data_IF_160145822481
#
_entry.id   IF_160145822481
#
_cell.length_a   1.000
_cell.length_b   1.000
_cell.length_c   1.000
_cell.angle_alpha   90.00
_cell.angle_beta   90.00
_cell.angle_gamma   90.00
#
_symmetry.space_group_name_H-M   'P 1'
#
loop_
_entity.id
_entity.type
_entity.pdbx_description
1 polymer ?
#
# COMPACT_ATOMS: atom_id res chain seq x y z
N UNK A 1 -5.73 13.55 -26.93
CA UNK A 1 -4.64 13.49 -25.88
C UNK A 1 -4.57 12.40 -24.91
N UNK A 2 -3.60 12.08 -24.83
CA UNK A 2 -3.14 10.17 -23.73
C UNK A 2 -3.93 10.63 -22.57
N UNK A 3 -4.90 9.91 -22.20
CA UNK A 3 -4.79 10.14 -20.14
C UNK A 3 -3.43 10.16 -19.87
N UNK A 4 -3.38 10.92 -18.86
CA UNK A 4 -2.03 10.83 -18.18
C UNK A 4 -2.73 10.11 -17.09
N UNK A 5 -2.10 8.48 -17.62
CA UNK A 5 -2.25 7.44 -16.78
C UNK A 5 -1.11 7.33 -15.48
N UNK A 6 -0.88 8.40 -14.93
CA UNK A 6 0.10 8.41 -13.67
C UNK A 6 -0.63 7.72 -12.49
N UNK A 7 0.33 6.77 -12.26
CA UNK A 7 -0.15 6.04 -10.93
C UNK A 7 1.22 6.88 -10.18
N UNK A 8 0.60 7.36 -8.86
CA UNK A 8 1.00 8.00 -7.88
C UNK A 8 1.24 6.86 -6.91
N UNK A 9 2.40 6.59 -6.15
CA UNK A 9 2.51 5.48 -5.35
C UNK A 9 3.04 6.44 -3.68
N UNK A 10 2.35 6.00 -2.78
CA UNK A 10 3.25 6.66 -1.75
C UNK A 10 3.40 5.47 -0.67
N UNK A 11 4.48 5.58 -0.09
CA UNK A 11 5.65 4.80 0.50
C UNK A 11 4.94 4.94 2.26
N UNK A 12 4.69 4.49 2.89
CA UNK A 12 4.40 5.03 4.38
C UNK A 12 5.08 3.90 5.12
N UNK A 13 5.77 3.03 4.91
CA UNK A 13 6.54 2.15 5.90
C UNK A 13 5.59 0.43 5.65
N UNK A 14 5.39 0.26 7.15
CA UNK A 14 5.55 -1.70 7.17
C UNK A 14 6.23 -2.59 7.09
N UNK A 15 5.74 -3.80 7.14
CA UNK A 15 6.57 -4.75 6.93
C UNK A 15 7.03 -4.75 5.84
N UNK A 16 6.71 -4.50 4.68
CA UNK A 16 6.87 -4.22 3.35
C UNK A 16 7.99 -3.97 2.97
N UNK A 17 8.55 -2.81 3.41
CA UNK A 17 10.06 -2.04 3.31
C UNK A 17 11.06 -2.43 4.59
N UNK A 18 10.64 -3.18 5.12
CA UNK A 18 11.53 -3.88 6.57
C UNK A 18 12.73 -4.27 5.59
N UNK A 19 14.27 -4.36 6.90
CA UNK A 19 15.52 -5.23 5.99
C UNK A 19 15.45 -5.82 7.70
N UNK A 20 16.31 -6.84 7.74
CA UNK A 20 16.77 -7.53 8.70
C UNK A 20 18.00 -7.43 8.66
N UNK A 21 18.57 -6.51 10.10
CA UNK A 21 19.83 -6.31 10.56
C UNK A 21 20.00 -7.88 11.77
N UNK A 22 21.15 -8.19 10.44
CA UNK A 22 21.84 -9.43 10.96
C UNK A 22 22.98 -9.40 12.18
N UNK A 23 22.70 -8.35 12.82
CA UNK A 23 23.98 -7.80 13.60
C UNK A 23 23.36 -8.33 15.05
N UNK A 24 21.76 -7.22 15.22
CA UNK A 24 21.18 -6.96 16.15
C UNK A 24 19.83 -7.97 16.11
N UNK A 25 19.32 -8.62 15.04
CA UNK A 25 18.41 -9.65 14.83
C UNK A 25 17.20 -8.56 14.89
N UNK A 26 17.11 -7.33 14.59
CA UNK A 26 15.94 -6.57 14.47
C UNK A 26 15.86 -6.51 12.94
N UNK A 27 14.06 -6.08 13.42
CA UNK A 27 14.08 -5.44 11.68
C UNK A 27 14.02 -3.70 11.36
N UNK A 28 14.03 -3.59 10.67
CA UNK A 28 14.30 -1.71 10.55
C UNK A 28 14.40 -1.54 9.14
N UNK A 29 13.56 0.28 9.24
CA UNK A 29 13.69 0.45 7.39
C UNK A 29 14.98 1.44 7.33
N UNK A 30 15.49 0.88 6.27
CA UNK A 30 16.38 2.03 5.18
C UNK A 30 15.60 3.00 4.08
N UNK A 31 15.36 2.19 3.08
CA UNK A 31 14.82 2.64 2.09
C UNK A 31 13.81 2.01 1.19
N UNK A 32 12.72 2.37 0.39
CA UNK A 32 11.88 1.83 0.08
C UNK A 32 11.93 0.79 -0.99
N UNK A 33 12.00 -0.27 -1.32
CA UNK A 33 12.36 -1.49 -2.27
C UNK A 33 11.75 -1.24 -4.07
N UNK A 34 10.53 -0.58 -3.73
CA UNK A 34 9.45 0.02 -5.01
C UNK A 34 10.47 -0.03 -6.42
N UNK A 35 11.81 0.88 -6.25
CA UNK A 35 11.93 1.14 -7.84
C UNK A 35 12.71 -0.11 -8.06
N UNK A 36 13.52 -1.31 -6.94
CA UNK A 36 13.30 -2.08 -7.89
C UNK A 36 12.96 -3.63 -8.01
N UNK A 37 11.87 -3.41 -7.44
CA UNK A 37 10.57 -4.16 -7.34
C UNK A 37 9.88 -4.51 -8.70
N UNK A 38 9.78 -2.65 -8.82
CA UNK A 38 9.55 -2.25 -10.43
C UNK A 38 10.62 -2.87 -11.41
N UNK A 39 11.41 -2.33 -11.39
CA UNK A 39 12.76 -2.79 -12.38
C UNK A 39 12.46 -4.72 -12.92
N UNK A 40 12.84 -5.31 -11.27
CA UNK A 40 12.88 -6.76 -11.29
C UNK A 40 10.99 -6.78 -12.30
N UNK A 41 10.22 -6.57 -11.66
CA UNK A 41 8.94 -7.02 -12.13
C UNK A 41 8.91 -6.44 -14.35
N UNK A 42 9.81 -5.32 -14.50
CA UNK A 42 9.68 -5.05 -15.98
C UNK A 42 8.37 -4.20 -16.43
N UNK A 43 8.24 -3.45 -14.85
CA UNK A 43 6.78 -2.82 -15.19
C UNK A 43 7.01 -1.40 -16.23
N UNK A 44 6.23 -1.48 -16.74
CA UNK A 44 5.75 -0.73 -18.20
C UNK A 44 5.13 1.24 -17.81
N UNK A 45 4.24 1.06 -16.47
CA UNK A 45 3.57 1.69 -16.17
C UNK A 45 3.95 3.21 -15.67
N UNK A 46 3.23 4.36 -15.74
CA UNK A 46 4.03 5.52 -15.90
C UNK A 46 4.02 5.62 -14.07
N UNK A 47 4.82 5.74 -13.55
CA UNK A 47 4.79 5.54 -11.99
C UNK A 47 5.63 6.49 -11.38
N UNK A 48 4.97 7.62 -10.36
CA UNK A 48 5.92 8.17 -9.17
C UNK A 48 5.79 7.70 -7.98
N UNK A 49 7.01 7.93 -7.18
CA UNK A 49 7.00 7.09 -6.02
C UNK A 49 7.43 8.06 -4.94
N UNK A 50 6.89 8.42 -4.32
CA UNK A 50 6.64 9.65 -3.28
C UNK A 50 6.78 8.81 -1.89
N UNK A 51 8.05 8.79 -0.99
CA UNK A 51 8.21 8.36 0.43
C UNK A 51 7.54 9.50 1.50
N UNK A 52 6.30 9.10 2.60
CA UNK A 52 5.58 9.54 2.96
C UNK A 52 6.49 10.00 4.63
N UNK A 53 6.50 8.74 4.73
CA UNK A 53 6.84 7.74 6.53
C UNK A 53 7.67 6.48 6.04
N UNK A 54 7.95 6.06 7.14
CA UNK A 54 8.80 4.70 7.57
C UNK A 54 8.17 4.51 8.73
N UNK A 55 7.03 3.80 8.66
CA UNK A 55 6.41 3.76 10.02
C UNK A 55 5.74 2.59 10.40
N UNK A 56 5.83 1.82 11.49
CA UNK A 56 5.25 0.44 11.65
C UNK A 56 3.46 0.80 11.72
N UNK A 57 2.72 -0.05 11.50
CA UNK A 57 1.15 0.76 10.98
C UNK A 57 0.43 0.40 12.85
N UNK A 58 1.25 -0.32 13.50
CA UNK A 58 1.04 -0.56 15.00
C UNK A 58 1.41 1.13 15.80
N UNK A 59 2.60 2.09 15.09
CA UNK A 59 2.33 2.80 15.94
C UNK A 59 2.64 3.68 14.85
N UNK A 60 1.17 3.43 14.05
CA UNK A 60 0.82 5.14 13.25
C UNK A 60 -0.16 5.63 14.01
N UNK A 61 -0.09 7.21 13.77
CA UNK A 61 -1.16 7.55 14.60
C UNK A 61 -1.95 8.42 13.41
N UNK A 62 -3.30 8.94 14.39
CA UNK A 62 -4.03 9.98 13.07
C UNK A 62 -3.41 11.16 12.42
N UNK A 63 -2.26 11.96 13.16
CA UNK A 63 -1.57 12.91 12.62
C UNK A 63 -1.03 12.06 11.47
N UNK A 64 -0.37 10.85 10.95
CA UNK A 64 0.14 10.07 9.81
C UNK A 64 -0.75 9.90 8.79
N UNK A 65 -1.78 9.75 9.61
CA UNK A 65 -3.08 9.40 8.60
C UNK A 65 -3.56 10.58 7.89
N UNK A 66 -3.63 11.61 8.40
CA UNK A 66 -3.97 13.27 7.94
C UNK A 66 -3.19 13.24 6.69
N UNK A 67 -1.31 12.89 7.00
CA UNK A 67 -0.58 13.21 6.17
C UNK A 67 -0.56 12.59 5.41
N UNK A 68 -1.17 11.18 5.09
CA UNK A 68 -1.77 10.44 3.97
C UNK A 68 -2.78 11.17 3.17
N UNK A 69 -3.79 11.61 3.69
CA UNK A 69 -5.33 11.91 3.37
C UNK A 69 -4.84 13.36 2.61
N UNK A 70 -4.23 13.79 3.20
CA UNK A 70 -3.72 15.56 2.24
C UNK A 70 -2.83 15.15 0.98
N UNK A 71 -2.03 14.21 1.23
CA UNK A 71 -0.78 13.64 0.13
C UNK A 71 -2.24 13.49 -1.27
N UNK A 72 -2.98 12.80 -0.66
CA UNK A 72 -3.88 12.03 -1.73
C UNK A 72 -4.97 12.70 -2.25
N UNK A 73 -5.32 13.54 -1.67
CA UNK A 73 -6.38 14.90 -2.07
C UNK A 73 -5.45 15.39 -2.73
N UNK A 74 -4.36 15.88 -2.98
CA UNK A 74 -3.45 17.09 -3.99
C UNK A 74 -2.91 16.53 -4.69
N UNK A 75 -2.94 14.93 -4.65
CA UNK A 75 -2.25 14.34 -5.74
C UNK A 75 -2.89 14.47 -7.63
N UNK A 76 -2.64 14.60 -8.23
CA UNK A 76 -2.82 14.98 -9.81
C UNK A 76 -3.41 14.07 -10.23
N UNK A 77 -2.61 12.50 -9.98
CA UNK A 77 -3.27 11.47 -10.49
C UNK A 77 -4.72 11.13 -9.88
N UNK A 78 -5.02 10.19 -10.69
CA UNK A 78 -6.52 9.76 -10.02
C UNK A 78 -5.99 8.65 -9.87
N UNK A 79 -4.99 7.47 -10.04
CA UNK A 79 -4.89 6.25 -9.63
C UNK A 79 -3.64 6.66 -8.72
N UNK A 80 -4.11 6.05 -7.22
CA UNK A 80 -3.13 5.79 -6.17
C UNK A 80 -2.93 4.75 -5.31
N UNK A 81 -1.67 4.51 -5.59
CA UNK A 81 -1.08 3.22 -4.35
C UNK A 81 -0.84 3.43 -3.03
N UNK A 82 -0.95 2.83 -2.12
CA UNK A 82 -0.39 3.15 -1.03
C UNK A 82 0.38 1.84 -0.38
N UNK A 83 1.72 1.56 -0.08
CA UNK A 83 2.36 0.61 0.65
C UNK A 83 2.22 1.10 1.79
N UNK A 84 1.44 -0.17 3.16
CA UNK A 84 1.28 0.13 4.58
C UNK A 84 1.72 -1.03 4.96
N UNK A 85 1.71 -0.72 6.12
CA UNK A 85 1.41 -1.78 7.41
C UNK A 85 0.33 -2.79 7.57
N UNK A 86 0.13 -3.92 7.47
CA UNK A 86 -1.27 -4.38 7.53
C UNK A 86 -2.20 -5.07 8.81
N UNK A 87 -1.83 -4.40 9.95
CA UNK A 87 -2.20 -4.21 11.24
C UNK A 87 -3.11 -3.33 11.69
N UNK A 88 -2.69 -2.04 10.70
CA UNK A 88 -3.71 -0.76 11.06
C UNK A 88 -4.22 -0.75 9.22
N UNK A 89 -4.36 -1.55 8.72
CA UNK A 89 -4.60 -1.07 7.26
C UNK A 89 -6.31 -0.40 6.74
N UNK A 90 -6.84 -1.23 7.39
CA UNK A 90 -8.23 -1.04 7.31
C UNK A 90 -8.90 0.12 8.24
N UNK A 91 -7.98 0.73 9.28
CA UNK A 91 -8.32 1.82 9.71
C UNK A 91 -7.64 3.22 9.38
N UNK A 92 -6.52 2.91 7.92
CA UNK A 92 -5.91 3.66 7.21
C UNK A 92 -7.09 4.44 5.82
N UNK A 93 -6.84 2.96 5.59
CA UNK A 93 -8.41 2.80 4.08
C UNK A 93 -9.75 3.74 4.62
N UNK A 94 -10.29 3.57 6.33
CA UNK A 94 -11.50 3.84 6.66
C UNK A 94 -10.99 5.49 6.81
N UNK A 95 -10.25 5.98 7.12
CA UNK A 95 -9.95 7.55 7.33
C UNK A 95 -10.01 8.03 5.75
N UNK A 96 -9.15 7.54 4.93
CA UNK A 96 -9.08 7.87 3.43
C UNK A 96 -10.86 8.25 2.99
N UNK A 97 -11.65 6.87 3.20
CA UNK A 97 -13.06 7.03 2.92
C UNK A 97 -14.07 7.61 3.26
N UNK A 98 -13.62 8.26 4.59
CA UNK A 98 -14.31 9.45 5.46
C UNK A 98 -13.71 10.13 4.68
N UNK A 99 -12.85 10.74 4.52
CA UNK A 99 -12.24 11.79 4.13
C UNK A 99 -12.86 12.56 2.78
N UNK A 100 -13.75 11.67 1.88
CA UNK A 100 -14.50 11.97 0.56
C UNK A 100 -13.59 12.43 -0.04
N UNK A 101 -12.76 11.62 -0.56
CA UNK A 101 -11.44 12.40 -1.57
C UNK A 101 -12.05 12.12 -3.08
N UNK A 102 -12.73 13.05 -3.90
CA UNK A 102 -13.27 12.91 -5.48
C UNK A 102 -12.49 12.15 -6.47
N UNK A 103 -12.99 11.72 -7.18
CA UNK A 103 -12.34 11.43 -8.73
C UNK A 103 -11.00 10.38 -8.53
N UNK A 104 -10.91 9.86 -7.53
CA UNK A 104 -9.86 9.37 -7.66
C UNK A 104 -10.06 7.23 -7.08
N UNK A 105 -9.04 6.49 -7.21
CA UNK A 105 -9.07 5.22 -7.49
C UNK A 105 -7.98 5.14 -5.99
N UNK A 106 -7.97 4.63 -5.23
CA UNK A 106 -7.34 4.50 -3.88
C UNK A 106 -6.88 3.26 -3.35
N UNK A 107 -5.67 2.49 -3.33
CA UNK A 107 -5.75 0.97 -3.24
C UNK A 107 -4.38 1.34 -2.32
N UNK A 108 -4.41 0.33 -1.25
CA UNK A 108 -3.54 0.27 0.42
C UNK A 108 -3.26 -1.48 -0.33
N UNK A 109 -1.96 -1.98 -0.49
CA UNK A 109 -1.23 -3.06 -0.15
C UNK A 109 -0.26 -3.27 1.12
N UNK A 110 0.18 -4.26 1.08
CA UNK A 110 1.71 -4.37 1.93
C UNK A 110 2.11 -5.59 2.47
N UNK A 111 2.54 -5.98 2.89
CA UNK A 111 3.39 -7.74 3.19
C UNK A 111 3.12 -8.21 4.07
N UNK A 112 3.08 -9.62 4.66
CA UNK A 112 3.70 -9.74 5.79
C UNK A 112 4.65 -10.50 5.83
N UNK A 113 5.19 -10.75 5.04
CA UNK A 113 6.90 -10.59 4.97
C UNK A 113 7.58 -9.92 4.10
N UNK A 114 8.88 -9.03 4.54
CA UNK A 114 9.44 -8.18 4.40
C UNK A 114 9.87 -8.44 2.73
N UNK A 115 9.56 -7.98 1.59
CA UNK A 115 10.21 -7.64 0.27
C UNK A 115 11.90 -8.21 0.33
N UNK A 116 12.44 -8.00 1.21
CA UNK A 116 13.97 -8.12 1.11
C UNK A 116 14.39 -9.38 1.51
N UNK A 117 13.27 -10.38 2.26
CA UNK A 117 13.25 -11.83 2.40
C UNK A 117 13.38 -12.58 0.89
N UNK A 118 12.96 -11.97 0.15
CA UNK A 118 13.22 -12.37 -1.37
C UNK A 118 11.95 -13.57 -1.41
N UNK A 119 12.12 -15.23 -1.37
CA UNK A 119 11.05 -15.86 -2.61
C UNK A 119 10.44 -15.70 -1.74
N UNK A 120 10.53 -15.87 -0.10
CA UNK A 120 9.56 -15.89 1.03
C UNK A 120 8.62 -14.64 0.85
N UNK A 121 8.61 -13.81 0.40
CA UNK A 121 7.92 -12.48 0.38
C UNK A 121 6.44 -12.42 -0.12
N UNK A 122 5.37 -12.16 0.58
CA UNK A 122 4.30 -12.27 -0.28
C UNK A 122 4.05 -10.70 -1.13
N UNK A 123 4.99 -9.27 -1.13
CA UNK A 123 5.46 -8.70 -1.32
C UNK A 123 4.99 -8.04 -2.61
N UNK A 124 5.80 -8.84 -3.42
CA UNK A 124 6.38 -8.79 -4.75
C UNK A 124 4.70 -9.18 -5.76
N UNK A 125 4.03 -10.55 -5.09
CA UNK A 125 2.76 -10.73 -5.79
C UNK A 125 1.78 -9.32 -4.82
N UNK A 126 1.44 -9.08 -3.85
CA UNK A 126 0.83 -7.90 -3.54
C UNK A 126 0.82 -6.93 -4.20
N UNK A 127 1.49 -6.34 -4.52
CA UNK A 127 2.12 -5.31 -5.41
C UNK A 127 2.12 -5.16 -6.59
N UNK A 128 1.89 -6.20 -7.24
CA UNK A 128 1.57 -6.85 -8.94
C UNK A 128 0.11 -6.75 -8.70
N UNK A 129 -0.60 -7.22 -7.99
CA UNK A 129 -1.81 -7.05 -7.59
C UNK A 129 -2.24 -5.92 -7.61
N UNK A 130 -1.68 -5.17 -6.51
CA UNK A 130 -2.68 -3.86 -6.54
C UNK A 130 -2.20 -2.81 -7.44
N UNK A 131 -1.40 -2.73 -8.51
CA UNK A 131 -1.01 -2.17 -9.55
C UNK A 131 -1.76 -2.79 -10.76
N UNK A 132 -2.68 -3.60 -10.71
CA UNK A 132 -3.09 -4.17 -11.34
C UNK A 132 -4.73 -3.80 -11.40
N UNK A 133 -5.35 -3.98 -10.51
CA UNK A 133 -6.04 -3.53 -9.93
C UNK A 133 -6.35 -1.81 -9.30
N UNK A 134 -5.88 -0.68 -9.12
CA UNK A 134 -5.64 0.57 -8.78
C UNK A 134 -6.19 0.99 -10.37
N UNK A 135 -5.16 0.24 -11.62
CA UNK A 135 -6.59 0.59 -13.13
C UNK A 135 -7.29 0.15 -13.30
N UNK A 136 -8.41 -0.63 -12.91
CA UNK A 136 -9.38 -1.28 -13.33
C UNK A 136 -10.29 -1.04 -12.28
N UNK A 137 -10.37 -0.53 -10.99
CA UNK A 137 -11.42 -0.74 -9.81
C UNK A 137 -12.00 0.89 -10.39
N UNK A 138 -13.17 1.36 -10.12
CA UNK A 138 -14.05 2.02 -9.85
C UNK A 138 -12.98 3.70 -9.20
N UNK A 139 -13.77 4.78 -8.98
CA UNK A 139 -13.55 5.20 -7.71
C UNK A 139 -14.08 4.93 -6.64
N UNK A 140 -12.83 4.65 -5.93
CA UNK A 140 -13.07 4.60 -4.61
C UNK A 140 -11.77 4.26 -3.68
N UNK A 141 -12.19 3.45 -2.58
CA UNK A 141 -10.82 3.23 -1.47
C UNK A 141 -10.96 1.33 -0.96
N UNK A 142 -10.06 0.93 -1.60
CA UNK A 142 -9.58 -0.51 -1.99
C UNK A 142 -8.54 -0.80 -0.85
N UNK A 143 -8.84 -2.07 -0.38
CA UNK A 143 -7.43 -3.01 0.47
C UNK A 143 -7.04 -3.81 -1.12
N UNK A 144 -6.25 -4.34 -0.99
CA UNK A 144 -5.58 -5.13 -2.20
C UNK A 144 -4.42 -5.91 -1.45
N UNK A 145 -5.12 -7.17 -1.03
CA UNK A 145 -4.28 -8.30 -0.18
C UNK A 145 -4.81 -9.62 -1.07
N UNK A 146 -4.10 -10.56 -0.91
CA UNK A 146 -3.68 -12.40 -1.25
C UNK A 146 -4.15 -12.18 -2.63
N UNK A 147 -4.25 -11.46 -3.55
CA UNK A 147 -4.44 -11.67 -4.84
C UNK A 147 -6.01 -11.27 -4.65
N UNK A 148 -6.80 -10.28 -3.95
CA UNK A 148 -8.03 -10.30 -3.65
C UNK A 148 -8.27 -8.28 -3.58
N UNK A 149 -9.31 -7.99 -4.30
CA UNK A 149 -9.46 -6.79 -4.01
C UNK A 149 -10.93 -6.58 -2.56
N UNK A 150 -10.49 -5.82 -1.75
CA UNK A 150 -12.03 -5.49 -0.97
C UNK A 150 -12.16 -3.99 -0.88
N UNK A 151 -13.52 -3.80 -0.90
CA UNK A 151 -14.07 -2.55 -0.44
C UNK A 151 -13.52 -2.02 0.77
N UNK A 152 -13.03 -0.46 1.10
CA UNK A 152 -12.78 -0.42 3.05
C UNK A 152 -13.57 -0.85 3.76
N UNK A 153 -14.80 -1.02 3.67
CA UNK A 153 -16.05 -1.08 4.77
C UNK A 153 -16.44 -2.76 4.80
N UNK A 154 -15.67 -3.30 3.88
CA UNK A 154 -16.48 -4.90 3.56
C UNK A 154 -15.34 -5.98 3.97
N UNK A 155 -14.04 -5.10 4.60
CA UNK A 155 -12.98 -6.04 5.08
C UNK A 155 -12.53 -6.42 6.33
N UNK A 156 -11.93 -7.01 6.47
CA UNK A 156 -11.05 -7.50 8.14
C UNK A 156 -9.92 -8.63 7.63
N UNK A 157 -8.69 -7.69 9.04
CA UNK A 157 -7.48 -8.57 9.05
C UNK A 157 -8.02 -9.68 9.77
N UNK A 158 -7.85 -11.24 9.25
CA UNK A 158 -7.74 -12.44 10.38
C UNK A 158 -6.29 -12.15 11.32
N UNK A 159 -6.65 -11.65 12.43
CA UNK A 159 -5.40 -11.97 13.28
C UNK A 159 -4.45 -13.41 13.38
N UNK A 160 -5.72 -14.43 13.31
CA UNK A 160 -4.63 -15.60 13.51
C UNK A 160 -4.47 -16.54 12.56
N UNK A 161 -4.50 -16.17 11.11
CA UNK A 161 -3.88 -16.41 9.67
C UNK A 161 -3.21 -15.74 8.81
N UNK A 162 -3.70 -14.54 9.25
CA UNK A 162 -2.86 -13.15 8.65
C UNK A 162 -3.62 -12.61 7.11
N UNK A 163 -4.97 -13.63 6.95
CA UNK A 163 -5.13 -13.32 5.61
C UNK A 163 -6.25 -12.40 5.81
N UNK A 164 -6.77 -11.30 4.87
CA UNK A 164 -7.43 -10.73 4.77
C UNK A 164 -9.09 -11.14 4.33
N UNK A 165 -10.03 -11.01 4.63
CA UNK A 165 -11.34 -11.46 4.80
C UNK A 165 -12.50 -10.41 4.59
N UNK A 166 -13.59 -10.84 3.87
CA UNK A 166 -14.76 -9.91 3.97
C UNK A 166 -15.61 -10.32 5.35
N UNK A 167 -16.08 -8.92 5.45
CA UNK A 167 -16.86 -8.89 6.88
C UNK A 167 -18.48 -9.39 6.50
N UNK A 168 -18.59 -10.25 6.92
CA UNK A 168 -20.36 -10.45 7.11
C UNK A 168 -21.29 -9.88 7.28
#
# INVERSE_FOLDING_TARGET
>A
MAENNLIQIYVTGGTFDKEYNFVNGQLFFRDTHLPQILELGRCSLNIDIKTLMMVDSLEMTDSDREIIIHNCAKSQARQILITHGTDTMVITAKAIAEAKIENKTIVLTGAMIPYAFGSSSDGFFNLGSALSFVQTLKVGVYIIMNGRYFEWNKVKKNTKTGFFEDIE
#
